data_IF_769232176990
#
_entry.id   IF_769232176990
#
_cell.length_a   1.000
_cell.length_b   1.000
_cell.length_c   1.000
_cell.angle_alpha   90.00
_cell.angle_beta   90.00
_cell.angle_gamma   90.00
#
_symmetry.space_group_name_H-M   'P 1'
#
loop_
_entity.id
_entity.type
_entity.pdbx_description
1 polymer ?
#
# COMPACT_ATOMS: atom_id res chain seq x y z
N UNK A 1 9.88 11.07 6.00
CA UNK A 1 9.68 12.19 6.62
C UNK A 1 8.91 11.78 7.75
N UNK A 2 7.67 12.04 7.54
CA UNK A 2 6.45 11.92 8.64
C UNK A 2 7.15 11.07 9.93
N UNK A 3 7.86 9.52 9.61
CA UNK A 3 7.94 8.85 11.01
C UNK A 3 9.15 9.54 11.68
N UNK A 4 10.02 10.28 10.68
CA UNK A 4 11.17 11.01 11.31
C UNK A 4 10.83 12.09 12.27
N UNK A 5 9.64 12.87 11.93
CA UNK A 5 9.36 14.36 12.61
C UNK A 5 8.57 13.95 13.71
N UNK A 6 8.10 12.75 13.81
CA UNK A 6 7.19 12.31 14.95
C UNK A 6 8.09 12.14 15.47
N UNK A 7 9.00 10.71 15.74
CA UNK A 7 10.22 10.34 16.29
C UNK A 7 10.86 11.44 17.21
N UNK A 8 11.19 12.28 16.07
CA UNK A 8 11.81 13.49 17.14
C UNK A 8 10.96 14.55 18.03
N UNK A 9 9.61 14.58 17.95
CA UNK A 9 8.66 15.05 18.77
C UNK A 9 8.56 13.89 19.82
N UNK A 10 8.77 12.68 19.76
CA UNK A 10 8.65 11.60 20.60
C UNK A 10 9.75 11.52 21.74
N UNK A 11 11.02 11.39 21.11
CA UNK A 11 12.06 11.37 21.79
C UNK A 11 12.57 12.48 22.70
N UNK A 12 12.02 13.50 22.30
CA UNK A 12 11.86 15.05 23.21
C UNK A 12 11.03 15.15 24.05
N UNK A 13 9.92 14.47 24.12
CA UNK A 13 9.38 14.37 25.39
C UNK A 13 10.28 13.11 26.61
N UNK A 14 10.90 12.33 25.83
CA UNK A 14 11.51 10.95 26.58
C UNK A 14 12.89 11.37 27.04
N UNK A 15 13.24 12.69 26.62
CA UNK A 15 14.80 12.49 26.94
C UNK A 15 15.05 13.24 28.56
N UNK A 16 14.20 13.43 29.42
CA UNK A 16 14.34 13.56 30.41
C UNK A 16 14.63 12.28 31.42
N UNK A 17 14.89 11.42 31.00
CA UNK A 17 15.06 10.06 31.07
C UNK A 17 15.96 9.00 30.21
N UNK A 18 17.32 9.57 30.35
CA UNK A 18 18.59 8.97 30.17
C UNK A 18 18.73 7.30 29.93
N UNK A 19 17.90 6.62 31.08
CA UNK A 19 18.18 5.23 30.88
C UNK A 19 17.76 4.55 30.00
N UNK A 20 17.20 4.54 28.93
CA UNK A 20 16.77 3.95 27.57
C UNK A 20 17.18 4.69 26.09
N UNK A 21 18.03 3.51 25.28
CA UNK A 21 18.15 4.20 23.78
C UNK A 21 16.99 3.53 23.15
N UNK A 22 16.34 4.61 22.46
CA UNK A 22 15.44 4.31 21.46
C UNK A 22 15.39 4.75 20.19
N UNK A 23 15.21 3.46 19.40
CA UNK A 23 16.06 3.84 17.80
C UNK A 23 14.11 3.04 16.70
N UNK A 24 14.58 3.44 15.51
CA UNK A 24 13.67 2.57 15.16
C UNK A 24 14.80 2.33 13.67
N UNK A 25 14.79 0.41 13.58
CA UNK A 25 15.55 -0.14 12.99
C UNK A 25 14.53 -0.74 11.52
N UNK A 26 15.19 -0.37 10.36
CA UNK A 26 14.58 -0.70 9.10
C UNK A 26 14.77 -2.50 8.92
N UNK A 27 13.99 -2.90 7.30
CA UNK A 27 14.21 -4.19 7.60
C UNK A 27 15.46 -4.77 7.04
N UNK A 28 16.19 -4.02 7.07
CA UNK A 28 17.50 -4.30 6.80
C UNK A 28 18.61 -4.15 7.95
N UNK A 29 17.72 -3.99 9.13
CA UNK A 29 18.26 -4.29 10.40
C UNK A 29 19.53 -3.05 10.72
N UNK A 30 19.46 -1.61 9.81
CA UNK A 30 19.94 -0.88 10.21
C UNK A 30 19.30 0.38 11.02
N UNK A 31 20.00 0.79 12.12
CA UNK A 31 19.02 2.19 12.61
C UNK A 31 18.99 3.27 11.63
N UNK A 32 17.76 3.54 11.78
CA UNK A 32 17.20 4.28 10.91
C UNK A 32 17.08 5.94 11.47
N UNK A 33 16.80 5.98 13.02
CA UNK A 33 16.34 6.48 13.79
C UNK A 33 17.16 6.36 15.10
N UNK A 34 17.42 7.38 15.95
CA UNK A 34 17.99 6.75 17.43
C UNK A 34 17.96 8.45 17.68
N UNK A 35 17.71 7.72 19.90
CA UNK A 35 17.50 8.97 20.62
C UNK A 35 19.52 9.29 21.19
N UNK A 36 20.12 7.91 20.85
CA UNK A 36 21.67 8.40 20.49
C UNK A 36 22.13 8.20 19.03
N UNK A 37 22.66 9.32 18.81
CA UNK A 37 23.11 9.88 17.30
C UNK A 37 24.26 9.19 16.69
N UNK A 38 25.47 8.77 17.52
CA UNK A 38 26.05 7.52 17.68
C UNK A 38 25.84 6.12 16.48
N UNK A 39 24.60 5.91 17.36
CA UNK A 39 23.98 4.72 16.64
C UNK A 39 23.24 4.33 15.50
N UNK A 40 23.13 5.64 14.67
CA UNK A 40 22.71 5.78 13.33
C UNK A 40 23.65 5.34 12.69
N UNK A 41 23.08 4.48 11.52
CA UNK A 41 23.27 3.46 10.25
C UNK A 41 24.47 2.28 10.93
N UNK A 42 24.26 1.97 12.69
CA UNK A 42 24.41 0.78 12.75
C UNK A 42 23.77 -0.79 12.34
N UNK A 43 24.01 -1.64 12.44
CA UNK A 43 22.95 -3.01 12.27
C UNK A 43 22.58 -3.73 13.37
N UNK A 44 21.51 -3.74 13.94
CA UNK A 44 21.32 -4.33 15.17
C UNK A 44 20.50 -5.18 14.82
N UNK A 45 20.91 -6.93 15.26
CA UNK A 45 20.31 -8.06 14.99
C UNK A 45 19.33 -8.89 16.16
N UNK A 46 18.30 -8.15 15.61
CA UNK A 46 17.03 -8.66 16.62
C UNK A 46 16.53 -10.27 16.31
N UNK A 47 16.87 -10.87 15.88
CA UNK A 47 17.16 -12.54 15.80
C UNK A 47 17.76 -12.96 16.91
N UNK A 48 18.54 -12.28 17.55
CA UNK A 48 19.13 -12.75 19.08
C UNK A 48 18.57 -12.30 19.85
N UNK A 49 17.80 -13.29 20.97
CA UNK A 49 17.52 -12.81 22.10
C UNK A 49 18.27 -12.11 23.13
N UNK A 50 18.28 -10.93 23.73
CA UNK A 50 18.92 -10.30 24.56
C UNK A 50 17.98 -9.59 25.49
N UNK A 51 18.43 -9.99 26.34
CA UNK A 51 17.59 -9.09 27.70
C UNK A 51 17.57 -7.52 27.92
N UNK A 52 18.45 -7.09 27.31
CA UNK A 52 18.67 -5.59 27.62
C UNK A 52 17.99 -5.02 26.10
N UNK A 53 17.32 -5.50 25.21
CA UNK A 53 16.82 -5.11 23.83
C UNK A 53 15.53 -5.95 23.56
N UNK A 54 14.41 -4.87 23.64
CA UNK A 54 13.12 -5.43 22.83
C UNK A 54 13.00 -4.78 21.60
N UNK A 55 12.25 -4.94 20.70
CA UNK A 55 11.85 -4.80 19.32
C UNK A 55 10.17 -5.14 19.11
N UNK A 56 9.65 -4.00 18.89
CA UNK A 56 8.22 -4.06 18.30
C UNK A 56 8.16 -3.81 16.46
N UNK A 57 7.34 -4.65 15.98
CA UNK A 57 7.04 -4.13 14.80
C UNK A 57 6.15 -2.72 14.54
N UNK A 58 6.21 -2.01 13.95
CA UNK A 58 5.33 -0.51 13.65
C UNK A 58 4.96 -1.31 12.22
N UNK A 59 3.65 -1.40 12.25
CA UNK A 59 2.68 -1.15 11.33
C UNK A 59 1.36 -0.59 11.70
N UNK A 60 1.02 0.58 10.61
CA UNK A 60 -0.18 1.31 11.21
C UNK A 60 -0.82 1.08 9.86
N UNK A 61 -2.31 0.61 9.55
CA UNK A 61 -3.10 0.65 8.37
C UNK A 61 -2.77 -0.36 7.10
N UNK A 62 -1.24 -1.03 7.32
CA UNK A 62 -0.54 -1.94 6.70
C UNK A 62 0.22 -1.17 5.85
N UNK A 63 1.01 -0.01 6.27
CA UNK A 63 2.03 0.72 6.34
C UNK A 63 3.02 0.74 7.02
N UNK A 64 4.08 -0.43 6.55
CA UNK A 64 5.36 -0.91 7.49
C UNK A 64 6.03 0.41 7.95
N UNK A 65 6.46 0.87 9.03
CA UNK A 65 7.77 1.67 9.56
C UNK A 65 8.97 1.06 9.97
N UNK A 66 9.09 -0.33 10.14
CA UNK A 66 10.07 -0.65 10.34
C UNK A 66 9.38 -1.36 12.16
N UNK A 67 11.05 -1.27 12.89
CA UNK A 67 10.88 -2.08 14.24
C UNK A 67 11.01 -1.13 15.16
N UNK A 68 10.57 -0.80 16.22
CA UNK A 68 10.66 0.00 17.18
C UNK A 68 11.64 -1.01 18.32
N UNK A 69 12.93 -0.36 18.44
CA UNK A 69 14.05 -0.35 19.39
C UNK A 69 13.87 -0.18 20.26
N UNK A 70 13.82 -0.61 21.68
CA UNK A 70 14.06 0.05 22.73
C UNK A 70 15.28 -0.78 23.74
N UNK A 71 16.31 -0.38 24.34
CA UNK A 71 17.22 -0.98 24.74
C UNK A 71 17.82 -0.20 25.97
N UNK A 72 17.89 -0.75 26.97
CA UNK A 72 18.33 -0.68 28.94
C UNK A 72 17.75 -2.12 29.51
N UNK A 73 18.51 -1.48 31.04
CA UNK A 73 18.57 -2.38 31.65
C UNK A 73 18.33 -3.32 32.74
N UNK A 74 16.86 -2.41 32.81
CA UNK A 74 16.18 -2.80 33.84
C UNK A 74 14.92 -3.63 33.79
N UNK A 75 14.35 -4.22 34.41
CA UNK A 75 13.09 -5.53 34.80
C UNK A 75 12.24 -4.36 33.85
N UNK A 76 12.13 -3.06 33.87
CA UNK A 76 10.48 -2.98 33.26
C UNK A 76 11.19 -2.28 31.87
N UNK A 77 11.93 -2.49 31.20
CA UNK A 77 12.42 -2.57 29.68
C UNK A 77 11.07 -3.18 29.15
N UNK A 78 10.16 -4.63 29.31
CA UNK A 78 9.55 -4.73 28.21
C UNK A 78 8.08 -3.92 28.18
N UNK A 79 7.54 -3.23 29.41
CA UNK A 79 6.86 -2.60 29.69
C UNK A 79 6.88 -0.98 28.80
N UNK A 80 7.86 -0.64 29.24
CA UNK A 80 8.55 0.60 28.80
C UNK A 80 8.11 0.59 27.15
N UNK A 81 8.97 -0.25 27.05
CA UNK A 81 8.48 -1.16 25.16
C UNK A 81 7.10 -0.92 24.69
N UNK A 82 6.41 -1.64 25.22
CA UNK A 82 5.02 -1.69 25.13
C UNK A 82 4.13 -0.14 24.69
N UNK A 83 4.45 0.75 26.30
CA UNK A 83 4.04 1.98 26.38
C UNK A 83 4.70 2.69 25.16
N UNK A 84 5.72 2.80 24.61
CA UNK A 84 6.46 3.88 23.70
C UNK A 84 6.27 3.02 22.25
N UNK A 85 5.75 2.24 22.14
CA UNK A 85 5.22 1.56 20.79
C UNK A 85 3.86 1.38 20.76
N UNK A 86 2.64 1.23 21.52
CA UNK A 86 1.54 2.04 21.65
C UNK A 86 1.30 3.95 21.37
N UNK A 87 2.35 4.30 22.38
CA UNK A 87 1.99 5.68 21.80
C UNK A 87 2.62 6.07 20.51
N UNK A 88 3.55 5.70 20.13
CA UNK A 88 4.13 5.94 19.00
C UNK A 88 3.12 5.43 17.26
N UNK A 89 2.68 4.13 17.72
CA UNK A 89 1.52 3.95 17.03
C UNK A 89 0.28 5.03 16.87
N UNK A 90 -0.28 5.13 17.94
CA UNK A 90 -1.28 5.81 17.99
C UNK A 90 -0.93 7.23 17.28
N UNK A 91 -0.10 8.11 17.58
CA UNK A 91 0.53 9.16 17.14
C UNK A 91 0.73 9.08 15.10
N UNK A 92 1.35 7.74 14.57
CA UNK A 92 1.31 7.95 13.63
C UNK A 92 0.08 7.61 12.69
N UNK A 93 -0.68 6.85 13.43
CA UNK A 93 -2.45 6.74 13.29
C UNK A 93 -2.88 7.97 12.91
N UNK A 94 -2.79 9.11 13.91
CA UNK A 94 -3.40 10.27 14.35
C UNK A 94 -2.49 11.24 12.85
N UNK A 95 -1.47 11.46 12.88
CA UNK A 95 -0.74 12.04 11.72
C UNK A 95 -1.52 11.40 10.35
N UNK A 96 -1.61 10.35 10.01
CA UNK A 96 -1.77 9.64 8.91
C UNK A 96 -3.47 10.03 8.70
N UNK A 97 -4.18 9.70 9.59
CA UNK A 97 -5.61 10.42 9.33
C UNK A 97 -5.79 11.89 9.43
N UNK A 98 -4.59 12.41 9.89
CA UNK A 98 -4.88 14.12 9.89
C UNK A 98 -4.53 14.31 8.31
N UNK A 99 -3.50 13.55 8.00
CA UNK A 99 -3.36 14.16 5.88
C UNK A 99 -3.62 13.67 5.45
N UNK A 100 -5.38 12.45 5.32
CA UNK A 100 -5.62 12.10 4.90
C UNK A 100 -6.78 12.96 4.95
N UNK A 101 -7.48 13.39 6.12
CA UNK A 101 -8.25 14.64 6.47
C UNK A 101 -8.19 16.29 5.53
N UNK A 102 -6.91 16.56 5.58
CA UNK A 102 -6.51 17.60 5.29
C UNK A 102 -5.96 17.33 3.54
N UNK A 103 -6.06 16.59 2.60
CA UNK A 103 -6.27 16.16 1.54
C UNK A 103 -7.49 16.48 0.95
N UNK A 104 -7.99 17.12 -0.21
CA UNK A 104 -9.45 17.77 -0.61
C UNK A 104 -9.99 16.02 -1.57
N UNK A 105 -10.51 15.64 -0.85
CA UNK A 105 -11.19 14.26 -1.54
C UNK A 105 -11.92 15.10 -3.02
N UNK A 106 -11.24 14.27 -3.99
CA UNK A 106 -11.65 14.55 -4.90
C UNK A 106 -12.87 13.60 -5.56
N UNK A 107 -13.79 14.22 -6.52
CA UNK A 107 -14.91 13.05 -7.42
C UNK A 107 -14.49 11.41 -7.88
N UNK A 108 -12.77 11.20 -8.05
CA UNK A 108 -12.19 10.74 -8.93
C UNK A 108 -12.36 9.58 -7.16
N UNK A 109 -11.45 10.08 -5.95
CA UNK A 109 -11.54 9.29 -5.02
C UNK A 109 -12.75 9.02 -4.24
N UNK A 110 -14.06 9.54 -4.53
CA UNK A 110 -15.49 9.35 -3.70
C UNK A 110 -15.68 7.73 -4.72
N UNK A 111 -15.78 8.07 -6.27
CA UNK A 111 -15.79 7.11 -7.16
C UNK A 111 -15.50 5.74 -6.78
N UNK A 112 -14.11 5.85 -6.38
CA UNK A 112 -13.49 4.78 -5.92
C UNK A 112 -13.77 4.23 -4.29
N UNK A 113 -13.87 5.15 -3.93
CA UNK A 113 -14.74 4.76 -2.61
C UNK A 113 -15.79 3.93 -2.84
N UNK A 114 -17.06 4.33 -3.50
CA UNK A 114 -17.96 3.82 -3.62
C UNK A 114 -17.63 2.70 -4.60
N UNK A 115 -16.79 2.32 -5.75
CA UNK A 115 -16.15 1.11 -6.13
C UNK A 115 -15.84 0.20 -5.49
N UNK A 116 -15.48 0.46 -4.07
CA UNK A 116 -14.37 -0.71 -3.26
C UNK A 116 -15.34 -1.01 -2.35
N UNK A 117 -16.81 -0.17 -1.66
CA UNK A 117 -17.41 -0.54 -1.00
C UNK A 117 -18.44 -2.14 -1.26
N UNK A 118 -18.25 -2.87 -1.13
CA UNK A 118 -19.02 -4.42 -1.46
C UNK A 118 -20.46 -4.24 -0.38
N UNK A 119 -20.29 -3.82 0.38
CA UNK A 119 -21.64 -3.73 1.66
C UNK A 119 -22.80 -3.04 1.26
N UNK A 120 -21.74 -1.53 0.56
CA UNK A 120 -23.11 -0.73 0.22
C UNK A 120 -22.84 -0.33 -0.78
N UNK A 121 -23.44 -1.31 -2.11
CA UNK A 121 -22.79 -0.81 -3.03
C UNK A 121 -23.97 0.34 -4.13
N UNK A 122 -24.08 1.10 -3.68
CA UNK A 122 -24.99 2.71 -4.47
C UNK A 122 -24.77 2.61 -6.03
N UNK A 123 -25.04 1.88 -6.82
CA UNK A 123 -24.96 2.01 -7.84
C UNK A 123 -25.75 2.91 -8.84
N UNK A 124 -26.48 3.88 -8.06
CA UNK A 124 -27.13 4.97 -8.62
C UNK A 124 -25.71 6.39 -8.50
N UNK A 125 -25.46 6.40 -7.16
CA UNK A 125 -24.17 6.89 -6.64
C UNK A 125 -22.93 7.06 -8.02
N UNK A 126 -22.58 6.01 -8.21
CA UNK A 126 -21.53 5.68 -8.74
C UNK A 126 -21.97 6.32 -10.33
N UNK A 127 -23.13 5.72 -11.20
CA UNK A 127 -22.95 6.93 -12.22
C UNK A 127 -23.76 7.95 -12.54
N UNK A 128 -23.58 8.61 -11.18
CA UNK A 128 -23.68 9.99 -10.96
C UNK A 128 -22.41 10.67 -10.80
N UNK A 129 -21.30 10.09 -10.09
CA UNK A 129 -20.10 10.31 -10.47
C UNK A 129 -19.24 9.83 -11.79
N UNK A 130 -19.56 9.15 -12.28
CA UNK A 130 -19.01 8.66 -13.41
C UNK A 130 -19.30 9.94 -14.67
N UNK A 131 -20.84 10.14 -14.89
CA UNK A 131 -21.24 11.09 -15.87
C UNK A 131 -20.74 12.19 -14.99
N UNK A 132 -20.59 12.98 -14.00
CA UNK A 132 -20.06 13.90 -13.70
C UNK A 132 -18.59 14.51 -14.13
N UNK A 133 -17.54 13.25 -14.00
CA UNK A 133 -16.44 12.80 -14.41
C UNK A 133 -16.07 12.67 -16.14
N UNK A 134 -17.13 12.84 -16.96
CA UNK A 134 -17.17 12.33 -18.50
C UNK A 134 -16.90 10.92 -18.63
N UNK A 135 -16.62 10.04 -17.60
CA UNK A 135 -16.49 8.56 -17.62
C UNK A 135 -17.58 7.71 -18.29
N UNK A 136 -17.03 7.04 -19.52
CA UNK A 136 -17.92 5.88 -19.72
C UNK A 136 -18.16 4.67 -18.61
N UNK A 137 -19.14 4.15 -18.25
CA UNK A 137 -19.70 3.16 -17.43
C UNK A 137 -19.78 1.45 -18.09
N UNK A 138 -19.90 1.78 -19.48
CA UNK A 138 -19.68 0.71 -20.31
C UNK A 138 -18.33 0.27 -20.75
N UNK A 139 -17.73 0.75 -19.99
CA UNK A 139 -16.59 0.11 -20.44
C UNK A 139 -15.76 -0.83 -19.53
N UNK A 140 -15.44 -1.97 -19.85
CA UNK A 140 -14.50 -3.08 -19.42
C UNK A 140 -13.10 -2.12 -19.16
N UNK A 141 -12.40 -2.49 -18.01
CA UNK A 141 -11.46 -2.17 -17.31
C UNK A 141 -10.56 -3.00 -16.61
N UNK A 142 -9.43 -2.96 -15.90
CA UNK A 142 -8.72 -3.77 -15.31
C UNK A 142 -7.96 -3.17 -14.30
N UNK A 143 -7.91 -3.25 -12.94
CA UNK A 143 -7.30 -2.31 -11.79
C UNK A 143 -5.84 -2.31 -11.71
N UNK A 144 -5.31 -1.81 -12.19
CA UNK A 144 -3.60 -1.37 -11.42
C UNK A 144 -3.36 -0.65 -9.92
N UNK A 145 -3.08 -1.43 -9.39
CA UNK A 145 -2.25 -1.73 -8.16
C UNK A 145 -0.83 -0.94 -7.81
N UNK A 146 -0.60 0.41 -8.06
CA UNK A 146 0.89 0.80 -7.43
C UNK A 146 1.05 1.25 -6.25
N UNK A 147 2.77 0.60 -5.97
CA UNK A 147 3.02 1.05 -4.22
C UNK A 147 4.00 1.96 -5.01
N UNK A 148 4.79 2.99 -4.32
CA UNK A 148 5.69 3.77 -4.64
C UNK A 148 6.66 3.17 -3.20
N UNK A 149 8.32 2.96 -3.94
CA UNK A 149 9.18 2.16 -2.79
C UNK A 149 10.15 3.38 -2.57
N UNK A 150 9.97 4.73 -2.84
CA UNK A 150 10.45 5.71 -2.68
C UNK A 150 9.85 6.75 -1.54
N UNK A 151 8.94 6.12 -1.06
CA UNK A 151 7.54 7.38 -0.50
C UNK A 151 7.04 7.56 -1.05
N UNK A 152 5.97 9.00 -0.09
CA UNK A 152 5.21 9.33 -0.47
C UNK A 152 4.52 10.19 -2.40
N UNK A 153 3.55 10.01 -2.35
CA UNK A 153 3.27 10.32 -4.29
C UNK A 153 2.55 11.58 -3.61
N UNK A 154 2.72 12.32 -4.26
CA UNK A 154 2.39 13.85 -4.16
C UNK A 154 1.22 14.09 -5.03
N UNK A 155 -0.17 14.71 -4.65
CA UNK A 155 -0.71 14.71 -5.45
C UNK A 155 -0.83 15.64 -6.96
N UNK A 156 -0.02 16.49 -6.77
CA UNK A 156 0.20 16.92 -7.96
C UNK A 156 0.82 16.11 -9.26
N UNK A 157 1.67 14.82 -9.24
CA UNK A 157 1.63 13.38 -9.92
C UNK A 157 0.95 12.74 -10.24
N UNK A 158 0.03 12.37 -9.06
CA UNK A 158 -1.62 12.06 -9.25
C UNK A 158 -2.45 13.06 -10.52
N UNK A 159 -2.34 14.01 -10.09
CA UNK A 159 -3.56 15.13 -11.26
C UNK A 159 -2.38 14.51 -12.39
N UNK A 160 -0.81 14.40 -12.89
CA UNK A 160 -0.87 14.84 -14.28
C UNK A 160 -1.22 13.27 -15.24
N UNK A 161 -1.60 12.00 -13.98
CA UNK A 161 -1.93 10.86 -15.38
C UNK A 161 -3.13 11.13 -15.98
N UNK A 162 -3.86 12.16 -15.47
CA UNK A 162 -5.14 12.09 -16.66
C UNK A 162 -5.04 13.67 -17.49
N UNK A 163 -3.85 14.24 -17.69
CA UNK A 163 -2.91 15.09 -18.62
C UNK A 163 -2.49 13.71 -19.66
N UNK A 164 -1.78 12.53 -19.63
CA UNK A 164 -1.63 11.91 -20.69
C UNK A 164 -3.14 11.43 -21.18
N UNK A 165 -2.92 11.37 -22.33
CA UNK A 165 -3.79 11.32 -23.80
C UNK A 165 -4.25 9.75 -23.74
N UNK A 166 -3.14 8.72 -23.09
CA UNK A 166 -3.97 7.66 -23.03
C UNK A 166 -4.66 6.92 -21.54
N UNK A 167 -4.99 8.69 -20.77
CA UNK A 167 -5.31 8.48 -19.60
C UNK A 167 -6.94 9.09 -19.42
N UNK A 168 -7.31 9.26 -20.28
CA UNK A 168 -8.76 10.06 -20.50
C UNK A 168 -9.67 9.47 -19.79
N UNK A 169 -9.56 8.32 -19.76
CA UNK A 169 -11.09 7.02 -19.44
C UNK A 169 -10.28 6.44 -18.39
N UNK A 170 -9.66 6.71 -17.59
CA UNK A 170 -8.93 6.18 -16.22
C UNK A 170 -10.32 5.96 -15.31
N UNK A 171 -9.98 5.84 -13.84
CA UNK A 171 -10.67 5.99 -12.58
C UNK A 171 -9.50 6.06 -11.76
N UNK A 172 -8.48 6.78 -10.94
CA UNK A 172 -7.70 6.87 -10.32
C UNK A 172 -8.30 7.31 -8.75
N UNK A 173 -7.34 6.70 -7.77
CA UNK A 173 -7.39 6.90 -6.13
C UNK A 173 -5.86 6.68 -5.79
N UNK A 174 -5.21 8.02 -5.02
CA UNK A 174 -4.60 7.57 -4.13
C UNK A 174 -4.88 7.34 -2.70
N UNK A 175 -5.23 5.73 -2.67
CA UNK A 175 -5.79 5.41 -1.42
C UNK A 175 -5.30 5.65 0.29
N UNK A 176 -3.33 6.03 0.02
CA UNK A 176 -2.63 6.45 0.98
C UNK A 176 -1.50 7.09 0.24
N UNK A 177 -0.60 7.38 1.29
CA UNK A 177 0.23 8.65 0.76
C UNK A 177 1.03 7.78 -0.50
N UNK A 178 1.31 6.68 -0.41
CA UNK A 178 2.18 5.68 -1.45
C UNK A 178 1.33 4.79 -2.10
N UNK A 179 0.18 4.19 -2.04
CA UNK A 179 -0.47 3.66 -2.85
C UNK A 179 -1.57 4.34 -3.84
N UNK A 180 -1.78 4.09 -5.05
CA UNK A 180 -2.04 4.79 -6.19
C UNK A 180 -3.13 3.28 -6.87
N UNK A 181 -4.27 3.76 -6.64
CA UNK A 181 -5.64 2.41 -7.84
C UNK A 181 -5.85 3.30 -8.89
N UNK A 182 -5.15 2.48 -10.16
CA UNK A 182 -5.77 2.93 -10.63
C UNK A 182 -6.95 2.16 -11.87
N UNK A 183 -8.05 2.37 -12.40
CA UNK A 183 -8.64 0.87 -13.00
C UNK A 183 -8.66 2.00 -14.78
N UNK A 184 -8.11 1.12 -15.58
CA UNK A 184 -7.47 1.63 -16.46
C UNK A 184 -8.50 0.53 -17.89
N UNK A 185 -9.09 1.47 -18.44
CA UNK A 185 -9.78 0.95 -19.81
C UNK A 185 -9.69 0.47 -20.46
N UNK A 186 -9.81 -0.76 -21.16
CA UNK A 186 -9.52 -1.57 -22.02
C UNK A 186 -10.64 -1.51 -23.70
N UNK A 187 -9.79 -1.29 -24.78
CA UNK A 187 -10.35 -0.54 -25.87
C UNK A 187 -10.95 -2.25 -26.12
N UNK A 188 -12.47 -2.50 -26.61
CA UNK A 188 -13.08 -3.03 -27.32
C UNK A 188 -12.91 -3.69 -28.43
N UNK A 189 -11.96 -3.91 -28.76
CA UNK A 189 -11.04 -3.98 -30.34
C UNK A 189 -10.21 -5.15 -29.64
N UNK A 190 -9.84 -5.57 -28.60
CA UNK A 190 -9.17 -5.89 -27.94
C UNK A 190 -9.64 -6.79 -27.61
N UNK A 191 -10.02 -8.40 -27.76
CA UNK A 191 -10.32 -9.55 -27.02
C UNK A 191 -9.46 -10.56 -26.57
N UNK A 192 -8.32 -10.74 -26.95
CA UNK A 192 -6.88 -11.69 -26.71
C UNK A 192 -6.33 -11.11 -25.61
N UNK A 193 -6.38 -12.43 -24.41
CA UNK A 193 -5.67 -12.41 -23.43
C UNK A 193 -4.14 -11.53 -23.42
N UNK A 194 -3.91 -11.89 -24.84
CA UNK A 194 -2.33 -11.61 -24.84
C UNK A 194 -2.27 -10.03 -25.21
N UNK A 195 -3.13 -9.94 -25.71
CA UNK A 195 -2.94 -8.48 -27.06
C UNK A 195 -3.93 -7.75 -25.63
N UNK A 196 -4.32 -7.66 -24.55
CA UNK A 196 -4.50 -7.04 -23.22
C UNK A 196 -3.50 -6.70 -22.22
N UNK A 197 -2.72 -7.73 -22.25
CA UNK A 197 -1.55 -7.77 -21.46
C UNK A 197 -0.84 -6.90 -22.33
N UNK A 198 -0.24 -7.20 -23.30
CA UNK A 198 0.50 -6.29 -24.32
C UNK A 198 0.21 -4.51 -23.70
N UNK A 199 -1.18 -4.20 -24.16
CA UNK A 199 -1.41 -2.77 -23.98
C UNK A 199 -1.61 -2.65 -22.82
N UNK A 200 -1.79 -2.97 -21.52
CA UNK A 200 -1.31 -2.52 -20.16
C UNK A 200 -0.50 -2.60 -19.73
N UNK A 201 0.91 -3.75 -20.53
CA UNK A 201 2.34 -3.41 -20.07
C UNK A 201 2.71 -2.15 -20.91
N UNK A 202 2.06 -1.81 -22.21
CA UNK A 202 2.75 -0.99 -22.82
C UNK A 202 2.44 0.37 -22.01
N UNK A 203 0.90 0.45 -21.46
CA UNK A 203 0.13 1.25 -21.04
C UNK A 203 1.37 2.02 -19.52
N UNK A 204 1.87 0.85 -18.86
CA UNK A 204 2.66 1.14 -17.47
C UNK A 204 4.06 1.63 -18.03
N UNK A 205 4.36 0.98 -18.84
CA UNK A 205 5.90 1.17 -19.56
C UNK A 205 5.71 3.05 -19.80
N UNK A 206 5.25 3.29 -20.28
CA UNK A 206 4.24 5.15 -20.36
C UNK A 206 4.14 5.72 -19.20
N UNK A 207 3.86 5.00 -17.92
CA UNK A 207 4.04 5.50 -16.48
C UNK A 207 5.20 5.81 -16.30
N UNK A 208 5.81 4.37 -16.86
CA UNK A 208 7.24 4.30 -16.16
C UNK A 208 8.07 5.47 -16.60
N UNK A 209 7.91 5.99 -17.81
CA UNK A 209 8.85 7.30 -18.62
C UNK A 209 8.16 8.55 -18.36
N UNK A 210 6.96 8.39 -17.53
CA UNK A 210 6.61 9.71 -17.00
C UNK A 210 6.49 10.32 -15.57
N UNK A 211 7.25 9.66 -14.98
CA UNK A 211 7.68 10.21 -13.88
C UNK A 211 6.86 8.75 -12.52
N UNK A 212 6.25 7.93 -13.07
CA UNK A 212 6.21 6.87 -12.15
C UNK A 212 7.33 5.41 -12.05
N UNK A 213 8.06 6.48 -12.28
CA UNK A 213 9.37 5.68 -11.86
C UNK A 213 9.56 5.00 -10.26
N UNK A 214 10.43 3.92 -10.17
CA UNK A 214 10.43 2.94 -8.35
C UNK A 214 9.10 2.92 -7.93
N UNK A 215 7.86 1.98 -8.84
CA UNK A 215 6.97 1.57 -8.56
C UNK A 215 6.60 0.30 -8.38
N UNK A 216 6.11 -0.66 -7.53
CA UNK A 216 5.46 -1.99 -7.69
C UNK A 216 4.04 -1.74 -8.42
N UNK A 217 4.03 -2.77 -9.39
CA UNK A 217 2.93 -2.55 -10.36
C UNK A 217 2.16 -4.24 -10.02
N UNK A 218 0.67 -4.28 -9.92
CA UNK A 218 -0.05 -5.22 -9.29
C UNK A 218 -1.07 -4.85 -10.23
N UNK A 219 -1.20 -6.13 -11.14
CA UNK A 219 -2.50 -5.77 -12.46
C UNK A 219 -3.46 -6.88 -12.47
N UNK A 220 -4.81 -6.66 -11.59
CA UNK A 220 -5.70 -7.59 -11.82
C UNK A 220 -6.87 -8.06 -12.91
N UNK A 221 -7.90 -8.79 -12.48
CA UNK A 221 -8.52 -9.30 -13.58
C UNK A 221 -9.10 -8.18 -14.46
N UNK A 222 -9.64 -8.79 -15.67
CA UNK A 222 -10.49 -7.78 -16.78
C UNK A 222 -12.06 -7.77 -16.31
N UNK A 223 -12.79 -6.53 -16.12
CA UNK A 223 -14.32 -6.72 -15.88
C UNK A 223 -14.87 -6.08 -16.40
N UNK A 224 -15.93 -6.62 -16.69
CA UNK A 224 -16.73 -5.93 -17.69
C UNK A 224 -17.94 -5.33 -16.96
N UNK A 225 -18.48 -5.53 -15.04
CA UNK A 225 -18.99 -5.18 -15.02
C UNK A 225 -18.74 -3.50 -13.62
N UNK A 226 -19.13 -2.68 -13.48
CA UNK A 226 -18.91 -1.90 -12.28
C UNK A 226 -18.74 -2.68 -10.94
N UNK A 227 -19.63 -2.99 -10.69
CA UNK A 227 -19.98 -4.02 -9.35
C UNK A 227 -18.70 -5.10 -9.13
N UNK A 228 -17.99 -5.39 -10.13
CA UNK A 228 -17.00 -6.37 -10.05
C UNK A 228 -15.51 -5.96 -10.45
N UNK A 229 -15.61 -4.52 -10.10
CA UNK A 229 -13.89 -3.54 -10.19
C UNK A 229 -13.63 -3.87 -8.74
N UNK A 230 -13.94 -4.30 -7.58
CA UNK A 230 -13.31 -4.04 -6.40
C UNK A 230 -12.99 -5.83 -6.79
N UNK A 231 -13.03 -6.85 -7.34
CA UNK A 231 -12.58 -7.86 -7.80
C UNK A 231 -11.45 -7.45 -7.82
N UNK A 232 -11.13 -6.98 -9.34
CA UNK A 232 -10.14 -6.76 -9.86
C UNK A 232 -8.98 -6.12 -8.97
N UNK A 233 -9.32 -5.07 -8.17
CA UNK A 233 -8.79 -4.57 -7.17
C UNK A 233 -8.25 -5.77 -5.74
N UNK A 234 -9.22 -6.83 -5.38
CA UNK A 234 -9.01 -7.51 -4.80
C UNK A 234 -7.59 -9.05 -5.35
N UNK A 235 -7.62 -8.63 -6.30
CA UNK A 235 -6.94 -9.56 -7.33
C UNK A 235 -5.22 -8.91 -7.25
N UNK A 236 -5.13 -7.80 -7.38
CA UNK A 236 -4.09 -7.00 -7.13
C UNK A 236 -3.99 -7.14 -5.93
N UNK A 237 -4.70 -6.95 -4.30
CA UNK A 237 -4.00 -7.29 -3.05
C UNK A 237 -3.33 -8.55 -2.94
N UNK A 238 -4.11 -9.63 -3.64
CA UNK A 238 -3.49 -11.17 -3.13
C UNK A 238 -2.45 -11.22 -3.85
N UNK A 239 -2.08 -10.53 -5.31
CA UNK A 239 -0.92 -10.72 -5.92
C UNK A 239 0.62 -9.74 -4.90
N UNK A 240 0.17 -8.85 -4.60
CA UNK A 240 0.83 -8.05 -3.13
C UNK A 240 1.50 -8.91 -2.24
N UNK A 241 0.80 -10.12 -1.74
CA UNK A 241 0.68 -10.43 -0.92
C UNK A 241 0.97 -11.94 -1.11
N UNK A 242 1.01 -12.80 -1.77
CA UNK A 242 1.31 -13.75 -2.38
C UNK A 242 2.75 -14.17 -3.59
N UNK A 243 2.80 -13.17 -4.01
CA UNK A 243 3.60 -13.17 -5.40
C UNK A 243 4.76 -12.48 -5.10
N UNK A 244 6.35 -12.93 -5.85
CA UNK A 244 7.29 -12.49 -5.10
C UNK A 244 7.23 -11.14 -6.49
N UNK A 245 7.89 -9.57 -6.26
CA UNK A 245 7.61 -8.69 -6.97
C UNK A 245 9.13 -7.68 -6.93
N UNK A 246 9.45 -7.32 -8.12
CA UNK A 246 10.09 -6.08 -8.29
C UNK A 246 9.54 -4.62 -9.11
N UNK A 247 10.85 -3.51 -8.74
CA UNK A 247 10.16 -2.68 -8.98
C UNK A 247 10.31 -2.57 -10.86
N UNK A 248 9.52 -1.74 -11.28
CA UNK A 248 8.96 -1.03 -12.86
C UNK A 248 8.70 -2.65 -13.23
N UNK A 249 8.72 -3.68 -12.24
CA UNK A 249 8.16 -4.83 -13.47
C UNK A 249 5.95 -5.25 -12.97
N UNK A 250 4.97 -5.76 -14.00
CA UNK A 250 4.14 -5.40 -13.76
C UNK A 250 4.16 -6.93 -13.49
N UNK A 251 2.94 -7.19 -12.56
CA UNK A 251 2.83 -8.53 -12.44
C UNK A 251 1.16 -8.62 -12.50
N UNK A 252 0.98 -9.55 -13.82
CA UNK A 252 -0.61 -9.83 -13.94
C UNK A 252 -1.11 -11.06 -13.34
N UNK A 253 -2.29 -10.97 -12.64
CA UNK A 253 -2.95 -12.14 -12.42
C UNK A 253 -3.22 -12.83 -13.10
N UNK A 254 -3.60 -13.10 -14.34
CA UNK A 254 -4.22 -14.26 -15.34
C UNK A 254 -2.71 -14.97 -15.34
N UNK A 255 -1.75 -14.82 -14.91
CA UNK A 255 -0.85 -15.52 -14.65
C UNK A 255 -0.35 -16.37 -13.76
N UNK A 256 -1.52 -15.85 -12.70
CA UNK A 256 -1.76 -16.59 -11.19
C UNK A 256 -2.87 -17.19 -10.88
N UNK A 257 -3.91 -17.40 -11.89
CA UNK A 257 -4.97 -17.50 -11.67
C UNK A 257 -5.45 -19.15 -10.88
N UNK A 258 -4.27 -19.78 -11.50
CA UNK A 258 -3.94 -21.36 -10.61
C UNK A 258 -3.69 -21.14 -9.27
N UNK A 259 -2.80 -20.32 -8.52
CA UNK A 259 -2.09 -20.32 -7.43
C UNK A 259 -3.61 -19.27 -6.42
N UNK A 260 -3.90 -18.89 -6.95
CA UNK A 260 -4.68 -18.00 -6.43
C UNK A 260 -6.23 -19.19 -6.27
N UNK A 261 -6.83 -20.00 -7.07
CA UNK A 261 -7.89 -20.62 -6.52
C UNK A 261 -7.20 -21.88 -5.84
N UNK A 262 -6.06 -22.12 -5.81
CA UNK A 262 -5.72 -23.53 -4.80
C UNK A 262 -5.35 -22.46 -3.49
N UNK A 263 -4.92 -21.24 -3.32
CA UNK A 263 -4.83 -20.32 -1.90
C UNK A 263 -6.04 -20.44 -1.39
N UNK A 264 -7.84 -20.44 -1.73
CA UNK A 264 -9.06 -20.66 -1.56
C UNK A 264 -9.59 -21.99 -0.53
N UNK A 265 -8.42 -23.28 -0.97
CA UNK A 265 -9.11 -24.49 -0.89
C UNK A 265 -8.71 -24.92 0.29
N UNK A 266 -9.55 -24.80 1.31
CA UNK A 266 -9.28 -25.63 2.65
C UNK A 266 -8.62 -26.70 2.94
N UNK A 267 -7.83 -26.38 3.77
CA UNK A 267 -6.69 -27.64 3.69
C UNK A 267 -7.64 -28.74 4.50
N UNK A 268 -8.84 -28.48 4.70
CA UNK A 268 -9.60 -29.68 5.51
C UNK A 268 -10.11 -30.20 4.64
N UNK A 269 -10.83 -29.61 3.45
CA UNK A 269 -11.45 -29.82 1.97
C UNK A 269 -10.40 -30.92 1.49
N UNK A 270 -9.41 -30.97 1.37
CA UNK A 270 -8.27 -31.84 0.90
C UNK A 270 -7.95 -33.22 1.56
N UNK A 271 -8.29 -33.09 2.79
CA UNK A 271 -8.10 -33.70 3.59
C UNK A 271 -9.04 -35.32 3.70
N UNK A 272 -9.99 -34.43 3.62
CA UNK A 272 -11.45 -35.19 3.32
C UNK A 272 -11.65 -35.87 2.12
N UNK A 273 -10.97 -35.94 1.11
CA UNK A 273 -11.06 -36.52 -0.53
C UNK A 273 -9.95 -37.28 -0.34
N UNK A 274 -8.62 -37.27 0.70
CA UNK A 274 -8.00 -38.45 0.73
C UNK A 274 -7.77 -39.54 1.83
N UNK A 275 -9.09 -39.28 3.20
CA UNK A 275 -9.19 -40.26 3.75
C UNK A 275 -10.63 -40.98 3.42
#
# INVERSE_FOLDING_TARGET
MLIGEIFDEFISVIHENQKYVIGIINENKEVTLCSDKNLLGNTIDFNRPDKNNVFFEVNVKGQEFGYLWVNGYDDSLQMIGNLLHESLTVRLMFEINQANLNRKITKDDELVKCLLNEKDFDIKRIIDLMDDLGLNKDKTRVAIYMISSRGDVKTQDVARLKMNPDSQQIIYSLLNDRCLLVYKDIPDKLKEKEEIEEYIQKYIQNLIDWDFQDFYYFVGSVQHKLRQYVSSYQHCLWLKNNVKYEKNVPIFFEKHVTEYFLSKIDVKDVESVYN
#
